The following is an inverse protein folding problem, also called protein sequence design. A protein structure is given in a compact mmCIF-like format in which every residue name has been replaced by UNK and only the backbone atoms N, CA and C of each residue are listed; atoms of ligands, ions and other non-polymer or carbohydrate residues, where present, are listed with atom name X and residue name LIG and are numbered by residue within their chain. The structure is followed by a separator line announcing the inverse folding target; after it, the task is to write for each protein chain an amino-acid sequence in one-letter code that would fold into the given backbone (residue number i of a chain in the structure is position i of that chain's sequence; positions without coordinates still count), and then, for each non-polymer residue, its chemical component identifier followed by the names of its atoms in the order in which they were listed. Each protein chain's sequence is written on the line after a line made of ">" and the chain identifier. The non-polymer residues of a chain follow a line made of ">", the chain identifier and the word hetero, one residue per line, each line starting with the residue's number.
data_IF_760785222968
#
_entry.id   IF_760785222968
#
_cell.length_a   1.000
_cell.length_b   1.000
_cell.length_c   1.000
_cell.angle_alpha   90.00
_cell.angle_beta   90.00
_cell.angle_gamma   90.00
#
_symmetry.space_group_name_H-M   'P 1'
#
loop_
_entity.id
_entity.type
_entity.pdbx_description
1 polymer ?
#
# COMPACT_ATOMS: atom_id res chain seq x y z
N UNK A 1 -20.54 8.99 -8.86
CA UNK A 1 -19.25 9.54 -8.31
C UNK A 1 -18.60 10.47 -8.95
N UNK A 2 -18.76 11.52 -8.61
CA UNK A 2 -17.96 12.89 -9.42
C UNK A 2 -16.93 12.24 -10.50
N UNK A 3 -15.94 11.80 -10.58
CA UNK A 3 -15.03 11.08 -11.57
C UNK A 3 -15.83 10.30 -12.74
N UNK A 4 -17.06 9.52 -12.11
CA UNK A 4 -17.07 8.28 -13.06
C UNK A 4 -18.21 9.36 -14.25
N UNK A 5 -19.09 10.50 -13.31
CA UNK A 5 -19.56 11.20 -14.64
C UNK A 5 -19.14 12.16 -15.48
N UNK A 6 -17.96 12.80 -14.90
CA UNK A 6 -17.19 13.98 -15.84
C UNK A 6 -15.80 13.42 -16.53
N UNK A 7 -15.33 12.20 -15.57
CA UNK A 7 -14.00 11.70 -16.61
C UNK A 7 -14.42 10.97 -17.80
N UNK A 8 -14.72 11.82 -19.13
CA UNK A 8 -14.99 11.00 -20.25
C UNK A 8 -13.30 10.88 -21.07
N UNK A 9 -13.89 10.04 -22.04
CA UNK A 9 -12.64 9.99 -22.85
C UNK A 9 -12.02 11.01 -23.81
N UNK A 10 -12.69 12.00 -23.82
CA UNK A 10 -12.86 13.05 -24.46
C UNK A 10 -11.61 13.66 -23.42
N UNK A 11 -12.26 14.14 -22.38
CA UNK A 11 -11.42 14.96 -21.51
C UNK A 11 -10.13 14.60 -21.06
N UNK A 12 -10.09 13.12 -21.25
CA UNK A 12 -8.86 12.53 -21.07
C UNK A 12 -7.68 12.96 -22.14
N UNK A 13 -8.35 13.00 -23.20
CA UNK A 13 -7.56 13.29 -24.65
C UNK A 13 -7.08 14.40 -24.55
N UNK A 14 -7.98 15.07 -24.51
CA UNK A 14 -7.54 16.92 -24.63
C UNK A 14 -7.35 17.25 -23.21
N UNK A 15 -6.81 16.35 -21.97
CA UNK A 15 -6.04 17.24 -21.21
C UNK A 15 -4.82 16.13 -20.84
N UNK A 16 -4.52 15.50 -21.83
CA UNK A 16 -3.55 14.39 -22.26
C UNK A 16 -3.13 13.66 -20.86
N UNK A 17 -4.08 13.20 -19.96
CA UNK A 17 -3.85 12.67 -18.92
C UNK A 17 -3.02 11.11 -19.78
N UNK A 18 -2.27 10.56 -18.46
CA UNK A 18 -1.73 9.46 -18.39
C UNK A 18 -1.56 9.16 -17.57
N UNK A 19 -1.41 7.25 -17.97
CA UNK A 19 -0.67 6.45 -16.01
C UNK A 19 1.15 6.92 -16.73
N UNK A 20 1.62 6.62 -14.92
CA UNK A 20 3.07 6.53 -15.31
C UNK A 20 3.26 5.48 -14.55
N UNK A 21 4.76 4.80 -14.29
CA UNK A 21 4.55 3.70 -13.90
C UNK A 21 6.52 3.54 -13.48
N UNK A 22 6.76 3.06 -12.47
CA UNK A 22 8.36 3.28 -12.25
C UNK A 22 8.98 1.91 -12.98
N UNK A 23 9.99 2.12 -13.77
CA UNK A 23 10.76 1.67 -14.77
C UNK A 23 12.23 0.97 -14.01
N UNK A 24 12.37 0.32 -13.60
CA UNK A 24 13.55 -0.65 -12.96
C UNK A 24 14.62 -0.91 -13.95
N UNK A 25 14.78 -1.05 -15.03
CA UNK A 25 15.49 -1.06 -16.60
C UNK A 25 15.92 0.58 -16.76
N UNK A 26 15.11 1.76 -16.28
CA UNK A 26 15.62 2.63 -16.62
C UNK A 26 15.67 3.90 -15.42
N UNK A 27 15.59 3.37 -13.91
CA UNK A 27 15.60 3.78 -12.62
C UNK A 27 14.59 5.11 -12.84
N UNK A 28 13.76 4.88 -13.63
CA UNK A 28 12.67 6.52 -13.96
C UNK A 28 11.45 6.38 -14.08
N UNK A 29 10.55 7.20 -13.49
CA UNK A 29 8.99 6.99 -13.70
C UNK A 29 9.15 7.47 -15.33
N UNK A 30 8.13 6.09 -16.45
CA UNK A 30 7.78 6.24 -17.62
C UNK A 30 6.40 6.07 -17.80
N UNK A 31 5.66 7.09 -19.12
CA UNK A 31 4.55 6.61 -18.94
C UNK A 31 4.20 5.49 -19.29
N UNK A 32 3.28 4.31 -19.18
CA UNK A 32 2.95 3.16 -18.58
C UNK A 32 1.45 2.97 -19.73
N UNK A 33 0.59 3.83 -19.54
CA UNK A 33 -0.46 3.84 -20.77
C UNK A 33 -1.20 5.41 -20.71
N UNK A 34 -1.95 5.41 -22.44
CA UNK A 34 -2.96 6.54 -22.08
C UNK A 34 -4.13 5.61 -22.13
N UNK A 35 -4.23 4.53 -21.99
CA UNK A 35 -5.58 3.87 -22.46
C UNK A 35 -6.85 4.67 -21.06
N UNK A 36 -7.96 5.11 -21.56
CA UNK A 36 -9.02 5.91 -20.79
C UNK A 36 -9.36 5.15 -19.59
N UNK A 37 -9.72 3.85 -19.73
CA UNK A 37 -9.83 2.65 -18.87
C UNK A 37 -9.03 2.21 -18.20
N UNK A 38 -7.63 2.05 -18.14
CA UNK A 38 -6.31 1.87 -16.91
C UNK A 38 -6.43 3.54 -15.98
N UNK A 39 -6.61 4.66 -16.78
CA UNK A 39 -6.39 5.82 -16.16
C UNK A 39 -7.58 6.51 -15.06
N UNK A 40 -8.72 6.07 -15.82
CA UNK A 40 -10.02 6.11 -14.71
C UNK A 40 -9.79 4.95 -13.67
N UNK A 41 -9.47 3.64 -13.61
CA UNK A 41 -9.46 2.73 -12.79
C UNK A 41 -8.12 3.50 -11.50
N UNK A 42 -7.21 3.73 -12.26
CA UNK A 42 -6.11 4.37 -11.40
C UNK A 42 -6.28 5.73 -10.54
N UNK A 43 -6.96 6.51 -11.38
CA UNK A 43 -7.72 7.49 -10.27
C UNK A 43 -9.10 7.56 -9.62
N UNK A 44 -9.16 6.36 -9.92
CA UNK A 44 -10.82 5.67 -8.78
C UNK A 44 -9.86 5.38 -7.73
N UNK A 45 -9.12 4.53 -8.04
CA UNK A 45 -7.88 4.04 -6.94
C UNK A 45 -7.72 4.59 -6.03
N UNK A 46 -6.74 5.44 -6.56
CA UNK A 46 -6.39 6.83 -5.65
C UNK A 46 -7.82 7.37 -4.40
N UNK A 47 -8.67 7.01 -5.44
CA UNK A 47 -9.79 8.23 -4.50
C UNK A 47 -10.78 7.36 -3.34
N UNK A 48 -10.90 5.98 -3.66
CA UNK A 48 -11.26 4.99 -2.63
C UNK A 48 -10.92 5.50 -1.10
N UNK A 49 -9.90 5.06 -1.24
CA UNK A 49 -9.52 5.59 0.94
C UNK A 49 -8.83 6.57 0.98
N UNK A 50 -8.98 8.02 0.03
CA UNK A 50 -8.09 9.14 -0.64
C UNK A 50 -6.57 9.04 -0.15
N UNK A 51 -5.90 7.68 -1.30
CA UNK A 51 -4.50 7.31 -0.97
C UNK A 51 -4.21 6.50 0.22
N UNK A 52 -4.83 6.38 1.64
CA UNK A 52 -4.77 6.41 2.43
C UNK A 52 -4.44 4.65 2.42
N UNK A 53 -3.77 3.25 2.99
CA UNK A 53 -3.27 2.10 2.83
C UNK A 53 -4.95 1.07 3.50
N UNK A 54 -5.68 -0.16 3.02
CA UNK A 54 -6.33 -0.75 3.68
C UNK A 54 -5.37 -1.41 5.24
N UNK A 55 -5.52 -1.47 6.07
CA UNK A 55 -4.98 -2.08 6.95
C UNK A 55 -5.97 -2.51 7.89
N UNK A 56 -6.05 -3.80 8.49
CA UNK A 56 -6.97 -4.81 9.34
C UNK A 56 -6.34 -5.19 10.26
N UNK A 57 -6.95 -5.62 11.79
CA UNK A 57 -6.12 -6.53 12.69
C UNK A 57 -6.50 -7.20 12.12
N UNK A 58 -5.88 -8.51 12.49
CA UNK A 58 -5.79 -10.36 11.49
C UNK A 58 -5.61 -10.90 13.23
N UNK A 59 -4.90 -10.42 14.46
CA UNK A 59 -4.78 -10.90 15.18
C UNK A 59 -4.51 -10.39 16.46
N UNK A 60 -4.88 -10.41 17.42
CA UNK A 60 -4.81 -9.52 18.73
C UNK A 60 -4.04 -10.45 19.91
N UNK A 61 -3.90 -11.77 19.18
CA UNK A 61 -2.80 -12.61 20.21
C UNK A 61 -2.28 -13.27 19.66
N UNK A 62 -1.20 -12.77 18.46
CA UNK A 62 -0.30 -13.36 17.31
C UNK A 62 0.55 -14.43 17.78
N UNK A 63 0.68 -15.61 17.34
CA UNK A 63 2.01 -16.65 18.08
C UNK A 63 1.30 -16.93 19.71
N UNK A 64 0.07 -16.99 19.79
CA UNK A 64 -0.49 -16.57 21.41
C UNK A 64 0.72 -16.14 22.68
N UNK A 65 1.14 -14.88 22.16
CA UNK A 65 2.09 -13.86 22.61
C UNK A 65 1.43 -12.89 23.06
N UNK A 66 -0.06 -12.32 22.52
CA UNK A 66 -0.55 -11.32 22.76
C UNK A 66 0.23 -10.17 22.43
N UNK A 67 0.94 -10.30 20.75
CA UNK A 67 1.32 -10.10 19.87
C UNK A 67 0.27 -9.35 19.02
N UNK A 68 0.46 -8.02 18.16
CA UNK A 68 -0.74 -7.74 17.19
C UNK A 68 -0.09 -8.27 15.70
N UNK A 69 -1.27 -8.44 15.52
CA UNK A 69 -0.75 -8.54 13.60
C UNK A 69 -1.89 -7.96 13.05
N UNK A 70 -0.94 -7.22 12.02
CA UNK A 70 -1.63 -6.71 11.22
C UNK A 70 -2.08 -7.06 9.89
N UNK A 71 -2.90 -7.06 8.92
CA UNK A 71 -2.88 -7.30 7.35
C UNK A 71 -2.86 -6.00 6.70
N UNK A 72 -2.21 -6.09 5.42
CA UNK A 72 -2.46 -4.97 4.46
C UNK A 72 -2.85 -5.70 3.56
N UNK A 73 -4.34 -5.07 3.46
CA UNK A 73 -4.72 -5.42 1.81
C UNK A 73 -4.46 -4.56 1.20
N UNK A 74 -3.39 -5.34 0.58
CA UNK A 74 -2.62 -5.11 -1.05
C UNK A 74 -3.43 -4.73 -2.38
N UNK A 75 -4.35 -3.30 -2.63
CA UNK A 75 -4.77 -3.53 -3.87
C UNK A 75 -4.12 -2.97 -5.12
N UNK A 76 -2.68 -3.27 -5.10
CA UNK A 76 -1.80 -3.22 -6.03
C UNK A 76 -0.49 -1.88 -6.26
N UNK A 77 -0.74 -1.89 -4.51
CA UNK A 77 0.38 -0.58 -4.30
C UNK A 77 1.13 -0.96 -3.20
N UNK A 78 1.95 -0.76 -3.19
CA UNK A 78 2.85 -1.42 -1.94
C UNK A 78 3.11 -0.55 -0.84
N UNK A 79 3.70 -1.12 0.10
CA UNK A 79 3.66 0.42 0.92
C UNK A 79 5.19 0.93 1.46
N UNK A 80 4.92 2.30 1.46
CA UNK A 80 6.03 2.79 1.97
C UNK A 80 6.59 1.93 2.82
N UNK A 81 8.04 1.61 3.14
CA UNK A 81 8.65 0.61 3.86
C UNK A 81 8.61 1.32 5.24
N UNK A 82 9.49 2.52 5.20
CA UNK A 82 10.13 3.72 6.17
C UNK A 82 8.93 4.29 6.88
N UNK A 83 7.89 4.43 6.46
CA UNK A 83 6.16 4.63 7.09
C UNK A 83 5.55 3.45 8.04
N UNK A 84 5.69 2.72 6.94
CA UNK A 84 5.61 1.03 7.71
C UNK A 84 5.88 0.59 8.72
N UNK A 85 7.47 1.26 8.98
CA UNK A 85 7.85 0.76 10.10
C UNK A 85 7.64 1.89 11.69
N UNK A 86 8.38 3.02 10.81
CA UNK A 86 7.63 4.11 11.72
C UNK A 86 6.04 3.97 12.32
N UNK A 87 5.13 3.52 11.96
CA UNK A 87 3.49 3.01 12.17
C UNK A 87 3.75 1.78 12.89
N UNK A 88 4.35 0.94 12.54
CA UNK A 88 5.25 0.11 14.17
C UNK A 88 5.36 0.65 15.42
N UNK A 89 6.28 1.00 15.31
CA UNK A 89 6.76 1.70 16.40
C UNK A 89 5.61 2.56 17.03
N UNK A 90 4.75 3.26 16.59
CA UNK A 90 3.82 3.86 17.23
C UNK A 90 2.97 3.18 17.57
N UNK A 91 2.36 1.96 16.99
CA UNK A 91 1.95 1.22 17.47
C UNK A 91 2.13 0.08 18.45
N UNK A 92 3.44 -0.16 18.90
CA UNK A 92 3.95 -0.26 19.58
C UNK A 92 3.87 0.45 21.46
N UNK A 93 3.51 1.51 21.07
CA UNK A 93 3.78 2.58 22.10
C UNK A 93 2.72 2.38 22.92
N UNK A 94 1.39 2.31 22.15
CA UNK A 94 -0.27 1.99 22.39
C UNK A 94 -0.11 0.84 23.04
N UNK A 95 0.10 -0.58 22.48
CA UNK A 95 -0.04 -1.77 22.37
C UNK A 95 0.52 -2.92 23.49
N UNK A 96 1.93 -1.96 23.76
CA UNK A 96 2.61 -2.61 24.49
C UNK A 96 3.53 -3.70 24.33
N UNK A 97 3.19 -4.73 23.40
CA UNK A 97 3.67 -5.49 22.57
C UNK A 97 4.03 -5.83 21.36
N UNK A 98 5.19 -6.53 20.79
CA UNK A 98 5.33 -6.48 19.61
C UNK A 98 4.13 -6.49 18.95
N UNK A 99 4.27 -5.30 17.24
CA UNK A 99 3.53 -5.54 16.88
C UNK A 99 4.17 -5.68 15.37
N UNK A 100 3.38 -6.17 14.61
CA UNK A 100 3.84 -7.29 12.94
C UNK A 100 2.40 -6.73 12.09
N UNK A 101 3.45 -6.73 10.40
CA UNK A 101 1.86 -5.93 9.62
C UNK A 101 2.84 -6.94 8.67
N UNK A 102 1.44 -8.05 8.52
CA UNK A 102 1.78 -8.32 6.89
C UNK A 102 1.17 -7.90 5.65
N UNK A 103 2.17 -7.43 4.33
CA UNK A 103 2.07 -7.09 3.86
C UNK A 103 3.12 -7.45 2.11
N UNK A 104 2.75 -7.23 1.10
CA UNK A 104 3.66 -7.01 -0.13
C UNK A 104 4.85 -6.27 -0.52
N UNK A 105 5.80 -6.89 -0.90
CA UNK A 105 6.89 -5.48 -1.96
C UNK A 105 7.12 -6.33 -3.14
N UNK A 106 6.97 -5.72 -4.14
CA UNK A 106 7.59 -6.21 -5.15
C UNK A 106 7.09 -7.59 -5.87
N UNK A 107 5.82 -7.83 -5.36
CA UNK A 107 4.58 -9.13 -5.37
C UNK A 107 5.52 -10.16 -4.57
N UNK A 108 6.41 -9.88 -3.42
CA UNK A 108 6.83 -11.24 -2.43
C UNK A 108 6.27 -10.82 -1.08
N UNK A 109 5.12 -11.45 -0.49
CA UNK A 109 4.93 -11.40 0.88
C UNK A 109 5.82 -11.45 1.83
N UNK A 110 6.04 -10.27 2.94
CA UNK A 110 7.10 -10.20 3.55
C UNK A 110 5.89 -9.57 4.76
N UNK A 111 6.49 -10.22 6.44
CA UNK A 111 6.17 -9.95 7.06
C UNK A 111 7.06 -8.92 8.41
N UNK A 112 6.63 -7.69 8.22
CA UNK A 112 7.40 -6.49 8.50
C UNK A 112 7.10 -6.57 10.34
N UNK A 113 8.33 -6.24 11.63
CA UNK A 113 7.55 -6.65 12.94
C UNK A 113 8.39 -5.61 13.64
N UNK A 114 7.99 -4.90 14.76
CA UNK A 114 9.13 -4.17 15.65
C UNK A 114 8.46 -4.92 17.11
N UNK A 115 9.56 -4.93 17.66
CA UNK A 115 9.63 -5.33 19.20
C UNK A 115 9.84 -4.90 20.07
N UNK A 116 9.60 -3.85 20.12
CA UNK A 116 10.02 -2.33 21.33
C UNK A 116 11.60 -2.09 20.84
N UNK A 117 12.75 -2.41 20.33
CA UNK A 117 13.58 -2.46 20.13
C UNK A 117 13.84 -2.33 18.84
N UNK A 118 14.01 -3.06 17.72
CA UNK A 118 14.37 -3.16 16.55
C UNK A 118 13.32 -3.43 15.30
N UNK A 119 13.76 -3.47 14.15
CA UNK A 119 12.50 -3.93 13.32
C UNK A 119 13.09 -4.82 12.77
N UNK A 120 12.51 -5.56 12.17
CA UNK A 120 12.81 -6.80 11.48
C UNK A 120 11.81 -7.51 10.54
N UNK A 121 12.03 -7.77 8.71
CA UNK A 121 11.57 -8.02 7.84
C UNK A 121 11.88 -9.65 7.61
N UNK A 122 10.99 -10.53 7.52
CA UNK A 122 11.01 -11.67 7.11
C UNK A 122 9.64 -11.99 5.88
N UNK A 123 10.28 -12.96 5.09
CA UNK A 123 9.32 -13.31 3.79
C UNK A 123 8.03 -14.50 4.79
N UNK A 124 6.80 -13.91 4.07
CA UNK A 124 5.39 -14.78 4.70
C UNK A 124 6.02 -15.69 3.80
N UNK A 125 5.64 -17.42 4.61
CA UNK A 125 5.33 -18.76 3.93
C UNK A 125 4.23 -18.75 3.59
#
# INVERSE_FOLDING_TARGET
>A
MFIDEFLTPEFVIENKLFTYAWSNRNDRFEIDTREFKAIKEKLLFQMTNFGNPFIYVEDGNFENRGELLLRHEHQGVDLDQEKGKETLKNLFRVWRRPCSLATQFDGRPTLLRFDGKEHTSKPLK
#
